data_IF_962616348115
#
_entry.id   IF_962616348115
#
_cell.length_a   1.000
_cell.length_b   1.000
_cell.length_c   1.000
_cell.angle_alpha   90.00
_cell.angle_beta   90.00
_cell.angle_gamma   90.00
#
_symmetry.space_group_name_H-M   'P 1'
#
loop_
_entity.id
_entity.type
_entity.pdbx_description
1 polymer ?
#
# COMPACT_ATOMS: atom_id res chain seq x y z
N UNK A 1 0.67 -6.89 -7.98
CA UNK A 1 0.25 -5.61 -7.51
C UNK A 1 -0.89 -6.12 -6.70
N UNK A 2 -1.31 -5.22 -5.13
CA UNK A 2 -2.62 -5.50 -4.29
C UNK A 2 -3.73 -4.97 -4.04
N UNK A 3 -4.87 -5.83 -4.00
CA UNK A 3 -5.98 -4.93 -4.45
C UNK A 3 -6.43 -4.87 -2.62
N UNK A 4 -6.36 -3.80 -2.87
CA UNK A 4 -6.93 -3.26 -1.24
C UNK A 4 -8.65 -3.10 -1.71
N UNK A 5 -9.47 -3.21 -0.12
CA UNK A 5 -10.92 -2.39 0.22
C UNK A 5 -11.01 -1.42 0.45
N UNK A 6 -9.44 -0.31 0.73
CA UNK A 6 -9.94 0.96 0.74
C UNK A 6 -9.18 1.51 -0.59
N UNK A 7 -9.62 3.14 -0.81
CA UNK A 7 -8.96 3.77 -1.52
C UNK A 7 -7.56 4.01 -1.89
N UNK A 8 -7.00 4.02 -2.83
CA UNK A 8 -5.75 3.79 -2.99
C UNK A 8 -5.09 5.44 -1.92
N UNK A 9 -5.11 6.09 -1.98
CA UNK A 9 -4.59 7.73 -1.49
C UNK A 9 -4.97 7.40 0.01
N UNK A 10 -6.61 6.96 0.26
CA UNK A 10 -6.84 6.90 2.12
C UNK A 10 -5.73 5.69 2.50
N UNK A 11 -5.17 4.78 1.84
CA UNK A 11 -4.37 3.82 2.32
C UNK A 11 -3.00 4.77 1.95
N UNK A 12 -2.76 5.32 1.30
CA UNK A 12 -0.95 5.86 1.20
C UNK A 12 -1.27 6.61 2.54
N UNK A 13 -2.15 7.76 2.91
CA UNK A 13 -2.59 8.30 4.28
C UNK A 13 -2.04 7.66 5.32
N UNK A 14 -2.67 6.65 5.30
CA UNK A 14 -2.38 5.88 6.80
C UNK A 14 -0.89 4.99 6.83
N UNK A 15 -0.69 4.72 5.77
CA UNK A 15 0.63 4.12 5.74
C UNK A 15 1.85 5.29 5.74
N UNK A 16 2.09 6.54 5.44
CA UNK A 16 2.66 7.79 5.54
C UNK A 16 2.45 7.58 6.75
N UNK A 17 1.52 7.50 7.43
CA UNK A 17 2.08 8.05 9.40
C UNK A 17 2.83 6.97 10.06
N UNK A 18 2.93 5.86 9.60
CA UNK A 18 3.68 4.74 9.64
C UNK A 18 4.90 4.91 9.17
N UNK A 19 5.57 5.74 8.55
CA UNK A 19 6.75 6.24 7.47
C UNK A 19 6.74 4.81 6.20
N UNK A 20 5.63 4.35 6.33
CA UNK A 20 5.72 3.46 4.99
C UNK A 20 5.39 4.40 3.32
N UNK A 21 6.19 3.92 2.62
CA UNK A 21 5.57 5.04 1.37
C UNK A 21 5.35 4.06 0.72
N UNK A 22 4.12 4.03 0.10
CA UNK A 22 3.54 3.46 -1.28
C UNK A 22 3.23 4.26 -2.63
N UNK A 23 3.51 3.76 -3.53
CA UNK A 23 2.81 4.05 -4.53
C UNK A 23 1.24 3.44 -5.40
N UNK A 24 0.69 4.86 -5.19
CA UNK A 24 -0.80 4.57 -5.61
C UNK A 24 -0.77 3.72 -7.45
N UNK A 25 -1.38 2.47 -7.33
CA UNK A 25 -0.92 2.08 -8.95
C UNK A 25 -2.43 2.38 -9.74
N UNK A 26 -2.81 4.00 -9.43
CA UNK A 26 -4.43 4.11 -10.14
C UNK A 26 -4.48 4.86 -11.51
N UNK A 27 -2.84 5.31 -11.85
CA UNK A 27 -2.69 5.62 -12.93
C UNK A 27 -2.44 4.67 -14.00
N UNK A 28 -2.47 3.43 -13.76
CA UNK A 28 -2.69 2.79 -15.22
C UNK A 28 -3.89 2.41 -15.62
N UNK A 29 -3.80 2.24 -17.04
CA UNK A 29 -5.62 1.61 -18.08
C UNK A 29 -5.58 0.52 -17.71
N UNK A 30 -6.86 0.74 -16.69
CA UNK A 30 -7.45 -0.86 -16.71
C UNK A 30 -7.56 -1.16 -15.09
N UNK A 31 -6.82 -0.18 -14.31
CA UNK A 31 -6.43 -0.63 -13.05
C UNK A 31 -7.50 0.66 -11.76
N UNK A 32 -8.18 -0.12 -11.06
CA UNK A 32 -8.92 0.77 -10.31
C UNK A 32 -8.14 1.62 -8.99
N UNK A 33 -9.29 2.83 -8.57
CA UNK A 33 -8.56 3.54 -7.53
C UNK A 33 -8.08 2.70 -6.69
N UNK A 34 -8.36 1.20 -6.28
CA UNK A 34 -8.45 -0.12 -4.94
C UNK A 34 -7.06 -0.77 -5.28
N UNK A 35 -6.05 -0.33 -6.27
CA UNK A 35 -4.96 -1.00 -6.26
C UNK A 35 -3.36 0.36 -5.79
N UNK A 36 -2.63 -0.42 -5.55
CA UNK A 36 -1.55 0.13 -4.78
C UNK A 36 -0.31 -0.81 -5.11
N UNK A 37 1.25 -0.29 -5.26
CA UNK A 37 1.96 -0.58 -5.66
C UNK A 37 3.07 -0.25 -4.57
N UNK A 38 3.78 -1.50 -3.70
CA UNK A 38 4.40 -1.97 -2.84
C UNK A 38 5.73 -2.27 -3.63
N UNK A 39 7.11 -1.54 -2.98
CA UNK A 39 8.56 -2.02 -3.14
C UNK A 39 8.54 -3.55 -1.95
N UNK A 40 8.94 -4.89 -2.79
CA UNK A 40 9.28 -5.65 -2.01
C UNK A 40 10.46 -5.65 -1.23
N UNK A 41 11.08 -5.62 -0.14
CA UNK A 41 12.41 -4.83 0.58
C UNK A 41 12.50 -6.55 1.52
N UNK A 42 13.53 -6.01 2.18
CA UNK A 42 14.31 -7.29 3.37
C UNK A 42 13.01 -7.67 4.00
N UNK A 43 13.10 -8.91 4.33
CA UNK A 43 12.04 -9.72 5.50
C UNK A 43 11.96 -8.78 6.26
N UNK A 44 12.83 -7.81 7.32
CA UNK A 44 12.32 -7.17 8.32
C UNK A 44 11.39 -6.05 8.02
N UNK A 45 11.32 -5.17 6.84
CA UNK A 45 10.72 -4.24 6.62
C UNK A 45 9.29 -4.38 5.70
N UNK A 46 9.65 -6.20 5.15
CA UNK A 46 8.27 -6.68 4.47
C UNK A 46 7.23 -7.08 6.31
N UNK A 47 7.85 -7.43 6.97
CA UNK A 47 6.90 -7.74 8.11
C UNK A 47 6.57 -6.73 8.80
N UNK A 48 7.20 -5.73 8.79
CA UNK A 48 6.63 -3.96 9.67
C UNK A 48 5.52 -3.76 8.61
N UNK A 49 5.69 -3.82 7.18
CA UNK A 49 4.38 -3.63 6.60
C UNK A 49 3.22 -4.26 6.94
N UNK A 50 3.48 -5.28 6.72
CA UNK A 50 2.23 -6.62 6.71
C UNK A 50 1.62 -6.30 8.22
N UNK A 51 2.34 -5.88 9.06
CA UNK A 51 1.85 -5.52 10.62
C UNK A 51 0.93 -4.22 10.24
N UNK A 52 1.61 -3.08 9.39
CA UNK A 52 1.02 -1.89 9.59
C UNK A 52 -0.68 -2.12 8.67
N UNK A 53 -0.39 -2.75 7.87
CA UNK A 53 -1.47 -3.22 7.06
C UNK A 53 -2.71 -4.46 7.63
N UNK A 54 -2.05 -4.86 8.95
CA UNK A 54 -3.38 -5.68 9.44
C UNK A 54 -3.74 -4.81 10.18
N UNK A 55 -3.36 -3.65 11.27
CA UNK A 55 -4.17 -2.72 12.05
C UNK A 55 -4.53 -1.52 11.33
N UNK A 56 -4.92 -1.76 10.18
CA UNK A 56 -5.47 -0.77 9.21
C UNK A 56 -7.00 -0.74 8.44
#
# INVERSE_FOLDING_TARGET
>A
MIKSKLKSKTLQKKLLRKKILIRDGSTFRGLDKNHIRIAVKSHKENVKLVKALEGI
#
